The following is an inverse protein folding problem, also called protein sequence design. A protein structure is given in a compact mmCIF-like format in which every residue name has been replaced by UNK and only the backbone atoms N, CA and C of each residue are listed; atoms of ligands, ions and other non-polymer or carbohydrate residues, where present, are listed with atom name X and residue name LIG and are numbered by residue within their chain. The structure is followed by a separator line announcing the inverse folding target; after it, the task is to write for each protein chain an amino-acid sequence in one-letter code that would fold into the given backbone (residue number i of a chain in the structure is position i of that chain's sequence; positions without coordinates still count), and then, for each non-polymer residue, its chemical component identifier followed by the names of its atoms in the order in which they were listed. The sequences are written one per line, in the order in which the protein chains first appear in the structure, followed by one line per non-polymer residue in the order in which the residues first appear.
data_IF_407252331592
#
_entry.id   IF_407252331592
#
_cell.length_a   1.000
_cell.length_b   1.000
_cell.length_c   1.000
_cell.angle_alpha   90.00
_cell.angle_beta   90.00
_cell.angle_gamma   90.00
#
_symmetry.space_group_name_H-M   'P 1'
#
loop_
_entity.id
_entity.type
_entity.pdbx_description
1 polymer ?
#
# COMPACT_ATOMS: atom_id res chain seq x y z
N UNK A 1 30.35 13.26 -51.62
CA UNK A 1 29.36 12.18 -51.94
C UNK A 1 29.71 11.44 -50.99
N UNK A 2 28.90 10.80 -49.88
CA UNK A 2 29.40 9.59 -48.84
C UNK A 2 27.98 8.74 -49.17
N UNK A 3 28.81 7.27 -49.31
CA UNK A 3 27.85 6.24 -50.10
C UNK A 3 26.73 5.66 -49.17
N UNK A 4 25.61 5.99 -49.84
CA UNK A 4 24.94 5.06 -49.23
C UNK A 4 24.66 3.18 -49.16
N UNK A 5 25.00 2.98 -47.91
CA UNK A 5 25.01 1.33 -47.91
C UNK A 5 23.56 0.87 -48.30
N UNK A 6 23.46 -0.46 -49.13
CA UNK A 6 22.11 -0.98 -49.41
C UNK A 6 21.88 -1.25 -48.30
N UNK A 7 20.21 -1.16 -48.01
CA UNK A 7 18.99 -1.40 -47.09
C UNK A 7 18.52 -2.67 -47.79
N UNK A 8 19.21 -3.82 -47.61
CA UNK A 8 18.65 -5.15 -47.84
C UNK A 8 17.59 -5.70 -47.50
N UNK A 9 15.96 -5.88 -47.37
CA UNK A 9 14.94 -5.71 -46.38
C UNK A 9 14.90 -7.39 -45.19
N UNK A 10 14.54 -6.54 -44.08
CA UNK A 10 14.39 -7.58 -43.64
C UNK A 10 13.17 -6.69 -42.09
N UNK A 11 12.25 -7.09 -41.29
CA UNK A 11 11.69 -6.40 -40.56
C UNK A 11 11.88 -5.93 -39.31
N UNK A 12 12.51 -5.06 -39.14
CA UNK A 12 13.29 -4.02 -38.72
C UNK A 12 14.97 -4.54 -38.66
N UNK A 13 15.87 -3.49 -39.25
CA UNK A 13 17.12 -3.45 -39.35
C UNK A 13 17.61 -4.07 -38.23
N UNK A 14 18.73 -5.22 -37.83
CA UNK A 14 19.50 -5.43 -36.83
C UNK A 14 19.83 -4.18 -35.71
N UNK A 15 20.28 -3.16 -36.72
CA UNK A 15 21.19 -1.83 -36.28
C UNK A 15 20.03 -1.11 -35.19
N UNK A 16 18.66 -0.84 -36.00
CA UNK A 16 17.07 -0.45 -34.67
C UNK A 16 17.03 -1.11 -33.65
N UNK A 17 17.29 -2.82 -33.68
CA UNK A 17 17.20 -3.23 -32.32
C UNK A 17 18.77 -3.04 -31.50
N UNK A 18 19.71 -2.91 -31.90
CA UNK A 18 20.85 -2.46 -31.16
C UNK A 18 20.86 -1.12 -30.75
N UNK A 19 20.28 -0.33 -31.30
CA UNK A 19 20.10 1.29 -31.05
C UNK A 19 19.14 0.95 -30.29
N UNK A 20 17.93 0.45 -30.12
CA UNK A 20 17.19 0.04 -28.83
C UNK A 20 17.46 -0.57 -27.80
N UNK A 21 17.98 -1.24 -27.62
CA UNK A 21 18.89 -2.04 -26.53
C UNK A 21 19.82 -1.20 -25.99
N UNK A 22 20.48 -0.03 -27.01
CA UNK A 22 22.05 0.48 -25.82
C UNK A 22 20.96 1.45 -25.39
N UNK A 23 19.74 2.46 -26.34
CA UNK A 23 19.58 3.14 -25.66
C UNK A 23 18.59 2.98 -24.88
N UNK A 24 17.84 2.20 -24.33
CA UNK A 24 16.90 1.50 -23.40
C UNK A 24 17.79 0.93 -22.55
N UNK A 25 18.95 0.49 -22.61
CA UNK A 25 20.07 -0.22 -21.34
C UNK A 25 20.41 1.08 -20.35
N UNK A 26 20.71 2.71 -21.26
CA UNK A 26 21.26 3.29 -21.20
C UNK A 26 20.48 4.12 -20.25
N UNK A 27 19.59 4.23 -20.45
CA UNK A 27 18.35 5.26 -19.95
C UNK A 27 17.96 4.43 -18.40
N UNK A 28 17.84 2.93 -18.67
CA UNK A 28 17.64 1.68 -17.38
C UNK A 28 18.54 2.43 -16.68
N UNK A 29 20.08 2.18 -16.92
CA UNK A 29 21.21 2.38 -16.06
C UNK A 29 20.86 3.67 -15.36
N UNK A 30 21.05 4.74 -16.15
CA UNK A 30 20.43 6.16 -15.70
C UNK A 30 19.63 6.36 -14.89
N UNK A 31 18.56 6.09 -15.31
CA UNK A 31 17.35 5.82 -14.31
C UNK A 31 17.37 5.00 -12.79
N UNK A 32 18.12 3.52 -13.11
CA UNK A 32 18.51 3.13 -11.68
C UNK A 32 19.61 3.89 -11.01
N UNK A 33 20.42 4.44 -12.30
CA UNK A 33 21.76 5.65 -10.81
C UNK A 33 21.01 6.47 -10.43
N UNK A 34 20.09 6.94 -10.72
CA UNK A 34 19.20 8.27 -10.02
C UNK A 34 18.22 7.54 -9.27
N UNK A 35 17.34 7.24 -9.27
CA UNK A 35 16.68 6.02 -8.46
C UNK A 35 17.42 5.40 -7.03
N UNK A 36 18.29 4.76 -6.97
CA UNK A 36 18.75 4.36 -6.41
C UNK A 36 19.22 5.13 -5.15
N UNK A 37 19.45 6.70 -5.48
CA UNK A 37 20.07 7.11 -4.85
C UNK A 37 18.88 7.72 -3.52
N UNK A 38 17.66 7.62 -3.68
CA UNK A 38 16.60 7.65 -3.12
C UNK A 38 15.96 6.46 -2.51
N UNK A 39 16.22 5.20 -3.11
CA UNK A 39 15.79 3.58 -1.99
C UNK A 39 16.88 3.45 -1.60
N UNK A 40 17.89 3.97 -1.32
CA UNK A 40 19.23 3.78 -0.30
C UNK A 40 18.40 4.19 0.79
N UNK A 41 17.94 5.93 0.62
CA UNK A 41 17.59 6.28 1.88
C UNK A 41 16.28 5.53 2.57
N UNK A 42 15.39 5.62 1.49
CA UNK A 42 14.11 4.53 2.01
C UNK A 42 14.59 3.25 2.66
N UNK A 43 15.33 2.08 2.44
CA UNK A 43 15.96 1.25 2.53
C UNK A 43 17.10 1.37 3.87
N UNK A 44 18.10 2.24 4.20
CA UNK A 44 18.24 2.49 5.06
C UNK A 44 17.25 2.54 6.25
N UNK A 45 16.31 3.92 5.87
CA UNK A 45 14.98 3.92 7.16
C UNK A 45 14.00 2.89 6.82
N UNK A 46 13.92 2.09 6.38
CA UNK A 46 13.01 0.44 6.42
C UNK A 46 14.53 -0.20 7.28
N UNK A 47 15.28 0.20 7.77
CA UNK A 47 16.01 -0.79 8.21
C UNK A 47 16.46 -0.57 9.40
N UNK A 48 16.12 1.16 9.55
CA UNK A 48 16.16 1.24 11.14
C UNK A 48 14.76 1.86 11.48
N UNK A 49 13.62 1.34 10.70
CA UNK A 49 12.33 1.08 11.12
C UNK A 49 12.62 -0.64 11.68
N UNK A 50 13.00 -0.72 12.98
CA UNK A 50 13.22 -2.28 13.81
C UNK A 50 12.14 -2.23 13.40
N UNK A 51 10.91 -4.14 13.12
CA UNK A 51 10.39 -4.09 13.18
C UNK A 51 9.40 -3.83 14.55
N UNK A 52 8.20 -3.09 14.25
CA UNK A 52 8.27 -2.04 15.92
C UNK A 52 8.55 -3.24 17.00
N UNK A 53 9.24 -2.80 17.79
CA UNK A 53 10.45 -3.70 18.97
C UNK A 53 9.56 -3.37 19.65
N UNK A 54 8.35 -4.82 20.23
CA UNK A 54 7.38 -4.46 20.70
C UNK A 54 7.51 -4.17 22.41
N UNK A 55 7.71 -3.41 22.56
CA UNK A 55 7.78 -1.93 24.06
C UNK A 55 6.84 -3.04 25.01
N UNK A 56 7.26 -4.30 25.66
CA UNK A 56 6.36 -5.03 25.86
C UNK A 56 4.89 -5.79 25.48
N UNK A 57 4.20 -6.82 25.41
CA UNK A 57 2.92 -7.00 25.51
C UNK A 57 2.26 -5.66 25.24
N UNK A 58 1.86 -5.20 24.36
CA UNK A 58 1.23 -4.04 23.62
C UNK A 58 -0.17 -4.49 24.48
N UNK A 59 -0.37 -3.47 25.69
CA UNK A 59 -1.60 -3.26 26.88
C UNK A 59 -3.09 -3.20 25.44
N UNK A 60 -3.27 -4.28 24.04
CA UNK A 60 -4.48 -3.64 23.77
C UNK A 60 -5.21 -4.26 24.61
N UNK A 61 -6.04 -3.61 24.86
CA UNK A 61 -7.74 -4.15 25.62
C UNK A 61 -7.57 -3.54 27.01
N UNK A 62 -8.64 -3.66 27.79
CA UNK A 62 -8.95 -2.68 28.76
C UNK A 62 -10.36 -2.04 28.99
N UNK A 63 -10.63 -2.18 30.32
CA UNK A 63 -12.13 -1.50 30.53
C UNK A 63 -12.32 -0.62 30.14
N UNK A 64 -13.84 -0.48 29.11
CA UNK A 64 -13.79 1.38 28.79
C UNK A 64 -15.10 1.17 29.38
N UNK A 65 -15.64 3.33 29.19
CA UNK A 65 -17.11 3.66 29.29
C UNK A 65 -16.65 4.62 28.71
N UNK A 66 -17.48 4.73 27.22
CA UNK A 66 -18.15 5.55 26.17
C UNK A 66 -19.20 6.02 26.34
N UNK A 67 -19.75 6.95 25.62
CA UNK A 67 -20.20 7.37 24.81
C UNK A 67 -20.74 7.24 23.62
N UNK A 68 -21.76 6.11 23.61
CA UNK A 68 -22.10 6.17 22.03
C UNK A 68 -22.90 7.68 20.80
N UNK A 69 -22.79 7.22 19.85
CA UNK A 69 -23.64 8.40 19.44
C UNK A 69 -24.86 8.70 19.35
N UNK A 70 -25.57 8.15 20.72
CA UNK A 70 -26.88 8.35 20.52
C UNK A 70 -27.53 8.82 21.35
N UNK A 71 -26.06 8.73 22.71
CA UNK A 71 -25.69 9.68 24.23
C UNK A 71 -26.16 8.62 25.09
N UNK A 72 -26.17 7.15 24.72
CA UNK A 72 -26.01 6.11 26.02
C UNK A 72 -24.78 5.80 26.09
N UNK A 73 -24.55 5.43 27.13
CA UNK A 73 -23.22 4.79 28.23
C UNK A 73 -23.18 3.86 27.40
N UNK A 74 -22.14 3.25 26.99
CA UNK A 74 -21.45 1.97 26.35
C UNK A 74 -20.31 1.29 27.45
N UNK A 75 -20.03 0.11 27.18
CA UNK A 75 -18.86 -0.69 27.93
C UNK A 75 -17.98 -1.86 27.07
N UNK A 76 -17.25 -2.04 27.38
CA UNK A 76 -16.33 -3.02 26.75
C UNK A 76 -17.42 -4.72 26.75
N UNK A 77 -18.30 -4.62 27.57
CA UNK A 77 -19.23 -5.69 27.68
C UNK A 77 -20.44 -6.25 26.83
N UNK A 78 -20.99 -4.93 26.35
CA UNK A 78 -21.85 -4.19 25.17
C UNK A 78 -21.23 -4.78 23.92
N UNK A 79 -20.21 -5.05 23.40
CA UNK A 79 -19.60 -5.89 22.40
C UNK A 79 -18.96 -7.10 22.32
N UNK A 80 -19.07 -7.88 23.24
CA UNK A 80 -19.05 -8.82 23.20
C UNK A 80 -19.14 -10.20 22.53
N UNK A 81 -18.90 -11.00 21.94
CA UNK A 81 -19.68 -12.03 21.30
C UNK A 81 -20.55 -11.83 19.38
N UNK A 82 -19.68 -10.40 19.54
CA UNK A 82 -19.80 -10.31 18.24
C UNK A 82 -18.37 -9.69 17.22
N UNK A 83 -18.09 -9.85 16.24
CA UNK A 83 -16.58 -9.49 15.83
C UNK A 83 -16.49 -8.23 15.54
N UNK A 84 -15.96 -7.35 16.02
CA UNK A 84 -15.84 -5.83 15.81
C UNK A 84 -15.00 -5.33 16.21
N UNK A 85 -14.61 -4.47 14.87
CA UNK A 85 -13.53 -4.01 14.38
C UNK A 85 -13.51 -2.54 15.05
N UNK A 86 -12.69 -1.90 16.08
CA UNK A 86 -12.33 -0.41 16.61
C UNK A 86 -11.33 0.24 15.64
N UNK A 87 -11.65 1.59 15.47
CA UNK A 87 -11.25 2.81 14.62
C UNK A 87 -11.57 3.99 15.48
N UNK A 88 -10.03 4.35 15.60
CA UNK A 88 -9.73 5.51 16.72
C UNK A 88 -9.20 6.71 15.95
N UNK A 89 -10.54 7.44 16.06
CA UNK A 89 -9.85 8.83 15.17
C UNK A 89 -10.97 9.94 15.50
N UNK A 90 -10.92 11.25 14.71
CA UNK A 90 -11.54 12.39 15.16
C UNK A 90 -12.44 12.44 14.05
N UNK A 91 -13.36 13.58 14.58
CA UNK A 91 -14.43 14.27 13.28
C UNK A 91 -14.02 15.49 12.26
N UNK A 92 -12.85 16.34 12.77
CA UNK A 92 -12.40 17.70 11.93
C UNK A 92 -10.86 16.42 11.31
N UNK A 93 -10.52 15.82 11.19
CA UNK A 93 -9.24 14.89 10.39
C UNK A 93 -9.47 15.29 9.28
N UNK A 94 -7.84 16.28 8.35
CA UNK A 94 -8.84 16.95 7.22
C UNK A 94 -8.41 16.24 5.68
N UNK A 95 -7.85 15.25 5.85
CA UNK A 95 -8.17 14.47 4.77
C UNK A 95 -7.95 12.29 4.76
N UNK A 96 -7.22 12.36 5.83
CA UNK A 96 -7.35 10.30 6.20
C UNK A 96 -8.28 9.74 6.41
N UNK A 97 -9.13 10.51 7.49
CA UNK A 97 -9.77 10.05 8.44
C UNK A 97 -11.20 9.45 7.00
N UNK A 98 -11.50 10.07 6.31
CA UNK A 98 -12.86 9.49 5.35
C UNK A 98 -12.46 8.24 4.62
N UNK A 99 -10.89 8.49 3.71
CA UNK A 99 -10.75 7.50 3.07
C UNK A 99 -10.77 6.14 3.96
N UNK A 100 -9.90 6.41 4.98
CA UNK A 100 -9.77 4.99 5.86
C UNK A 100 -11.34 4.30 5.93
N UNK A 101 -12.53 5.31 6.27
CA UNK A 101 -13.44 4.61 6.37
C UNK A 101 -14.03 4.11 5.43
N UNK A 102 -14.17 4.51 4.53
CA UNK A 102 -14.41 3.85 3.17
C UNK A 102 -13.92 2.71 2.63
N UNK A 103 -12.41 2.43 3.29
CA UNK A 103 -11.72 0.98 2.88
C UNK A 103 -12.61 0.25 3.75
N UNK A 104 -12.67 0.13 5.06
CA UNK A 104 -13.30 -0.35 5.79
C UNK A 104 -14.58 -0.83 6.28
N UNK A 105 -15.45 0.36 5.37
CA UNK A 105 -16.97 0.01 4.90
C UNK A 105 -16.84 -0.83 3.55
N UNK A 106 -15.91 -0.92 2.59
CA UNK A 106 -15.42 -2.31 1.83
C UNK A 106 -15.29 -3.59 2.14
N UNK A 107 -14.05 -3.46 3.00
CA UNK A 107 -13.38 -4.60 3.63
C UNK A 107 -14.64 -4.98 4.46
N UNK A 108 -15.57 -4.41 5.40
CA UNK A 108 -16.84 -5.47 6.08
C UNK A 108 -17.72 -5.86 4.90
N UNK A 109 -17.98 -5.12 3.89
CA UNK A 109 -18.80 -5.80 2.58
C UNK A 109 -18.45 -7.10 2.15
N UNK A 110 -17.17 -7.41 1.72
CA UNK A 110 -16.46 -8.38 1.08
C UNK A 110 -16.42 -9.69 2.17
N UNK A 111 -16.13 -9.01 3.75
CA UNK A 111 -16.03 -10.29 4.81
C UNK A 111 -17.58 -10.97 4.88
N UNK A 112 -18.40 -9.84 4.80
CA UNK A 112 -20.10 -10.35 4.87
C UNK A 112 -20.03 -11.23 3.55
N UNK A 113 -20.03 -11.03 2.56
CA UNK A 113 -20.18 -11.85 1.43
C UNK A 113 -19.21 -12.94 1.39
N UNK A 114 -17.89 -13.16 1.98
CA UNK A 114 -17.48 -14.25 2.48
C UNK A 114 -17.93 -15.30 3.35
N UNK A 115 -18.36 -14.74 4.79
CA UNK A 115 -18.95 -15.68 5.60
C UNK A 115 -20.50 -15.96 5.18
N UNK A 116 -21.01 -15.42 4.27
CA UNK A 116 -22.35 -15.92 4.14
C UNK A 116 -22.18 -17.18 3.47
N UNK A 117 -21.39 -16.80 1.93
CA UNK A 117 -20.65 -18.28 1.20
C UNK A 117 -20.26 -19.53 1.52
N UNK A 118 -19.38 -19.07 3.24
CA UNK A 118 -19.11 -20.36 3.79
C UNK A 118 -20.62 -21.05 4.66
N UNK A 119 -21.15 -20.81 4.77
CA UNK A 119 -22.29 -21.15 5.53
C UNK A 119 -23.72 -20.96 4.60
N UNK A 120 -23.57 -21.15 3.57
CA UNK A 120 -24.58 -21.60 2.65
C UNK A 120 -24.05 -23.08 2.01
#
# INVERSE_FOLDING_TARGET
GDSGKSVRGGPVSWLSFLLLLVTGGGIIVYYDKEKKRHIEELKNSTNSVKPAQSVGTAAIGGPFTLLNHDGKTVTEKDFLGKWTLLYFGFTHCPDICPDELQKMAAAINKISKSIQSCFA
#
